data_IF_058532730495
#
_entry.id   IF_058532730495
#
_cell.length_a   1.000
_cell.length_b   1.000
_cell.length_c   1.000
_cell.angle_alpha   90.00
_cell.angle_beta   90.00
_cell.angle_gamma   90.00
#
_symmetry.space_group_name_H-M   'P 1'
#
loop_
_entity.id
_entity.type
_entity.pdbx_description
1 polymer ?
#
# COMPACT_ATOMS: atom_id res chain seq x y z
N UNK A 1 -35.25 -21.68 -47.00
CA UNK A 1 -35.39 -21.02 -45.65
C UNK A 1 -35.00 -21.23 -44.72
N UNK A 2 -34.59 -22.72 -44.10
CA UNK A 2 -33.67 -22.79 -43.19
C UNK A 2 -32.41 -23.12 -43.67
N UNK A 3 -32.05 -23.37 -44.94
CA UNK A 3 -30.66 -23.15 -45.50
C UNK A 3 -29.76 -21.86 -45.06
N UNK A 4 -31.08 -20.90 -45.84
CA UNK A 4 -30.72 -19.49 -45.89
C UNK A 4 -30.36 -18.98 -44.25
N UNK A 5 -31.42 -19.24 -43.49
CA UNK A 5 -31.26 -18.69 -41.70
C UNK A 5 -29.69 -19.21 -41.61
N UNK A 6 -29.63 -20.67 -41.54
CA UNK A 6 -28.20 -21.39 -41.43
C UNK A 6 -26.88 -20.86 -41.85
N UNK A 7 -26.69 -20.33 -42.93
CA UNK A 7 -25.35 -19.91 -43.29
C UNK A 7 -25.72 -18.23 -42.99
N UNK A 8 -26.79 -17.78 -42.74
CA UNK A 8 -26.37 -16.29 -42.02
C UNK A 8 -25.95 -16.12 -40.64
N UNK A 9 -26.42 -17.49 -39.81
CA UNK A 9 -25.98 -17.91 -38.72
C UNK A 9 -25.00 -17.84 -38.38
N UNK A 10 -24.11 -18.19 -39.45
CA UNK A 10 -23.15 -19.26 -39.55
C UNK A 10 -21.82 -18.30 -38.49
N UNK A 11 -21.79 -17.12 -39.49
CA UNK A 11 -20.28 -16.10 -38.90
C UNK A 11 -21.02 -15.50 -37.58
N UNK A 12 -22.61 -15.57 -36.85
CA UNK A 12 -22.63 -14.91 -35.74
C UNK A 12 -21.68 -15.83 -34.79
N UNK A 13 -22.18 -17.30 -34.82
CA UNK A 13 -21.78 -18.14 -33.80
C UNK A 13 -20.38 -18.30 -33.53
N UNK A 14 -19.60 -17.80 -35.22
CA UNK A 14 -18.15 -17.59 -35.12
C UNK A 14 -17.44 -16.41 -33.96
N UNK A 15 -17.66 -15.62 -33.74
CA UNK A 15 -17.63 -14.25 -33.04
C UNK A 15 -18.35 -13.85 -31.86
N UNK A 16 -19.55 -13.59 -31.88
CA UNK A 16 -20.33 -12.86 -30.59
C UNK A 16 -19.89 -13.72 -29.64
N UNK A 17 -20.28 -15.09 -29.62
CA UNK A 17 -20.11 -15.93 -28.56
C UNK A 17 -18.79 -15.63 -27.66
N UNK A 18 -17.69 -15.82 -28.45
CA UNK A 18 -16.31 -15.23 -27.87
C UNK A 18 -15.87 -14.02 -27.49
N UNK A 19 -16.68 -13.20 -28.36
CA UNK A 19 -16.44 -11.70 -28.43
C UNK A 19 -16.92 -11.02 -27.08
N UNK A 20 -17.58 -11.23 -26.79
CA UNK A 20 -18.65 -10.45 -25.42
C UNK A 20 -18.03 -10.70 -24.31
N UNK A 21 -17.69 -12.16 -23.70
CA UNK A 21 -17.15 -12.50 -22.57
C UNK A 21 -15.85 -11.93 -22.68
N UNK A 22 -15.05 -11.79 -23.34
CA UNK A 22 -13.56 -10.77 -23.00
C UNK A 22 -14.03 -9.52 -22.54
N UNK A 23 -15.20 -8.52 -23.19
CA UNK A 23 -14.96 -6.92 -22.79
C UNK A 23 -16.08 -6.80 -21.56
N UNK A 24 -16.52 -8.41 -21.82
CA UNK A 24 -17.65 -8.23 -19.97
C UNK A 24 -16.61 -8.55 -18.47
N UNK A 25 -15.34 -9.64 -18.99
CA UNK A 25 -14.55 -9.44 -18.03
C UNK A 25 -13.95 -7.98 -17.48
N UNK A 26 -13.76 -7.32 -18.44
CA UNK A 26 -12.80 -6.01 -18.48
C UNK A 26 -13.93 -4.43 -18.37
N UNK A 27 -15.20 -4.92 -18.28
CA UNK A 27 -16.11 -3.95 -18.15
C UNK A 27 -15.48 -2.18 -17.16
N UNK A 28 -14.78 -3.30 -16.17
CA UNK A 28 -14.48 -1.89 -15.38
C UNK A 28 -13.14 -1.04 -15.44
N UNK A 29 -12.82 -1.27 -17.00
CA UNK A 29 -11.78 -0.82 -17.40
C UNK A 29 -11.85 -0.21 -18.79
N UNK A 30 -13.35 -0.55 -19.41
CA UNK A 30 -13.87 -0.14 -20.64
C UNK A 30 -13.21 1.46 -20.93
N UNK A 31 -12.66 2.24 -22.04
CA UNK A 31 -12.81 3.10 -22.31
C UNK A 31 -14.23 3.80 -22.83
N UNK A 32 -15.20 2.88 -23.48
CA UNK A 32 -16.19 3.22 -23.72
C UNK A 32 -17.40 2.42 -22.84
N UNK A 33 -18.72 2.59 -22.70
CA UNK A 33 -19.51 1.90 -21.93
C UNK A 33 -19.89 0.31 -22.76
N UNK A 34 -19.92 -0.78 -22.24
CA UNK A 34 -19.95 -2.39 -22.70
C UNK A 34 -20.90 -2.27 -24.21
N UNK A 35 -22.34 -1.51 -23.79
CA UNK A 35 -23.35 -1.44 -24.74
C UNK A 35 -22.79 -1.14 -26.38
N UNK A 36 -21.98 0.01 -26.23
CA UNK A 36 -21.34 0.39 -27.40
C UNK A 36 -20.34 -1.05 -27.90
N UNK A 37 -20.18 -1.83 -27.36
CA UNK A 37 -19.05 -2.71 -27.66
C UNK A 37 -19.91 -3.89 -28.24
N UNK A 38 -21.12 -3.82 -27.67
CA UNK A 38 -21.58 -5.15 -27.99
C UNK A 38 -22.52 -4.53 -29.42
N UNK A 39 -22.94 -3.41 -29.72
CA UNK A 39 -23.41 -3.29 -31.14
C UNK A 39 -22.30 -3.03 -31.95
N UNK A 40 -21.18 -2.64 -31.36
CA UNK A 40 -19.91 -2.34 -32.59
C UNK A 40 -20.02 -4.16 -33.03
N UNK A 41 -20.00 -5.16 -32.34
CA UNK A 41 -19.40 -6.46 -32.66
C UNK A 41 -20.69 -7.17 -33.63
N UNK A 42 -22.08 -6.62 -32.90
CA UNK A 42 -23.07 -7.22 -33.39
C UNK A 42 -23.21 -6.39 -35.20
N UNK A 43 -22.91 -5.06 -35.04
CA UNK A 43 -22.63 -4.32 -36.37
C UNK A 43 -21.81 -5.08 -37.34
N UNK A 44 -20.38 -5.50 -37.00
CA UNK A 44 -19.38 -6.18 -37.66
C UNK A 44 -19.86 -7.80 -38.02
N UNK A 45 -20.68 -8.40 -37.21
CA UNK A 45 -21.09 -9.77 -37.46
C UNK A 45 -22.14 -9.98 -38.37
N UNK A 46 -23.15 -8.30 -38.46
CA UNK A 46 -24.21 -8.48 -39.48
C UNK A 46 -23.45 -8.46 -41.10
N UNK A 47 -22.94 -7.40 -41.23
CA UNK A 47 -21.89 -7.51 -42.15
C UNK A 47 -21.09 -8.54 -42.56
N UNK A 48 -20.12 -9.29 -41.95
CA UNK A 48 -19.69 -10.52 -42.33
C UNK A 48 -21.04 -11.65 -42.21
N UNK A 49 -21.76 -11.76 -42.24
CA UNK A 49 -23.26 -12.58 -42.38
C UNK A 49 -23.54 -12.39 -43.88
N UNK A 50 -23.79 -11.00 -44.14
CA UNK A 50 -24.10 -10.58 -45.16
C UNK A 50 -23.19 -10.86 -46.47
N UNK A 51 -21.91 -10.82 -46.14
CA UNK A 51 -20.84 -11.04 -47.05
C UNK A 51 -20.32 -12.09 -47.71
N UNK A 52 -20.92 -13.13 -46.31
CA UNK A 52 -20.82 -14.63 -46.44
C UNK A 52 -21.56 -15.64 -47.19
N UNK A 53 -22.99 -14.94 -46.51
CA UNK A 53 -24.20 -15.14 -47.81
C UNK A 53 -23.76 -14.96 -48.82
N UNK A 54 -23.44 -14.11 -49.35
CA UNK A 54 -23.31 -13.54 -51.02
C UNK A 54 -21.81 -14.42 -51.68
N UNK A 55 -20.91 -14.46 -50.77
CA UNK A 55 -20.00 -15.62 -51.15
C UNK A 55 -20.42 -16.59 -51.35
N UNK A 56 -21.03 -17.36 -50.80
CA UNK A 56 -21.44 -18.84 -50.10
C UNK A 56 -22.77 -18.86 -51.46
N UNK A 57 -22.96 -18.02 -52.54
CA UNK A 57 -23.94 -18.32 -53.75
C UNK A 57 -22.77 -18.79 -54.87
N UNK A 58 -21.92 -18.19 -54.41
CA UNK A 58 -19.77 -19.00 -55.59
C UNK A 58 -19.72 -19.83 -55.48
N UNK A 59 -20.04 -20.48 -54.52
CA UNK A 59 -19.46 -22.07 -54.20
C UNK A 59 -19.10 -22.76 -52.79
N UNK A 60 -18.40 -23.31 -53.00
CA UNK A 60 -18.42 -24.14 -51.62
C UNK A 60 -16.79 -23.86 -51.37
N UNK A 61 -16.07 -23.71 -52.64
CA UNK A 61 -14.72 -23.33 -52.23
C UNK A 61 -14.14 -21.75 -51.76
N UNK A 62 -15.04 -20.82 -52.44
CA UNK A 62 -14.93 -19.53 -52.54
C UNK A 62 -15.50 -19.22 -50.85
N UNK A 63 -16.55 -19.72 -50.16
CA UNK A 63 -17.23 -19.75 -48.95
C UNK A 63 -16.24 -20.49 -47.91
N UNK A 64 -15.38 -21.11 -47.91
CA UNK A 64 -14.78 -22.19 -47.15
C UNK A 64 -12.70 -21.06 -47.19
N UNK A 65 -12.41 -20.42 -48.46
CA UNK A 65 -11.54 -19.62 -48.76
C UNK A 65 -11.77 -18.47 -47.66
N UNK A 66 -13.06 -17.59 -47.38
CA UNK A 66 -14.32 -16.74 -47.43
C UNK A 66 -13.34 -16.69 -45.32
N UNK A 67 -14.67 -18.02 -45.10
CA UNK A 67 -14.67 -18.21 -43.95
C UNK A 67 -13.18 -18.18 -42.89
N UNK A 68 -12.31 -18.75 -43.53
CA UNK A 68 -10.59 -19.25 -43.16
C UNK A 68 -10.26 -17.59 -42.88
N UNK A 69 -10.42 -16.78 -43.86
CA UNK A 69 -9.86 -15.52 -43.96
C UNK A 69 -10.86 -14.43 -42.99
N UNK A 70 -12.07 -14.23 -42.65
CA UNK A 70 -12.59 -13.79 -41.87
C UNK A 70 -12.50 -14.21 -40.22
N UNK A 71 -12.20 -15.48 -39.95
CA UNK A 71 -11.48 -16.32 -39.16
C UNK A 71 -10.37 -15.30 -38.27
N UNK A 72 -9.08 -15.31 -39.10
CA UNK A 72 -7.85 -14.64 -38.87
C UNK A 72 -8.28 -13.77 -39.04
N UNK A 73 -8.97 -12.60 -39.82
CA UNK A 73 -9.15 -11.23 -39.60
C UNK A 73 -9.88 -11.03 -38.51
N UNK A 74 -10.70 -11.26 -37.96
CA UNK A 74 -11.62 -11.37 -37.19
C UNK A 74 -11.06 -11.67 -35.43
N UNK A 75 -9.83 -12.44 -35.60
CA UNK A 75 -8.68 -12.69 -34.40
C UNK A 75 -8.13 -11.35 -34.33
N UNK A 76 -7.75 -11.24 -35.28
CA UNK A 76 -6.86 -9.86 -35.19
C UNK A 76 -7.67 -8.49 -34.64
N UNK A 77 -9.09 -8.49 -35.94
CA UNK A 77 -9.80 -7.62 -35.15
C UNK A 77 -10.19 -7.37 -34.05
N UNK A 78 -10.64 -8.25 -33.04
CA UNK A 78 -10.35 -8.26 -31.99
C UNK A 78 -9.42 -8.05 -31.09
N UNK A 79 -7.92 -9.08 -31.20
CA UNK A 79 -7.18 -8.32 -30.77
C UNK A 79 -6.73 -6.62 -30.54
N UNK A 80 -6.63 -6.11 -31.88
CA UNK A 80 -6.29 -4.80 -31.95
C UNK A 80 -7.38 -3.95 -30.97
N UNK A 81 -9.01 -4.44 -30.97
CA UNK A 81 -10.27 -3.51 -30.42
C UNK A 81 -9.87 -3.83 -28.69
N UNK A 82 -9.40 -4.82 -28.63
CA UNK A 82 -8.87 -5.01 -26.93
C UNK A 82 -8.17 -4.27 -26.84
N UNK A 83 -6.80 -4.03 -27.40
CA UNK A 83 -5.64 -2.85 -26.98
C UNK A 83 -6.00 -1.27 -26.82
N UNK A 84 -7.12 -1.08 -28.36
CA UNK A 84 -7.86 0.06 -28.09
C UNK A 84 -8.67 0.48 -27.19
N UNK A 85 -9.95 -0.37 -26.61
CA UNK A 85 -11.06 -0.21 -25.73
C UNK A 85 -10.33 -0.40 -24.52
N UNK A 86 -9.50 -1.05 -23.98
CA UNK A 86 -9.45 -1.38 -22.65
C UNK A 86 -7.96 -1.12 -21.99
N UNK A 87 -8.12 -0.48 -20.82
CA UNK A 87 -7.18 0.02 -19.93
C UNK A 87 -6.80 -0.99 -19.19
N UNK A 88 -5.84 -2.07 -19.66
CA UNK A 88 -5.42 -2.85 -19.13
C UNK A 88 -3.79 -3.51 -19.28
N UNK A 89 -2.25 -3.93 -18.75
CA UNK A 89 -1.45 -4.47 -19.02
C UNK A 89 -1.61 -5.81 -20.30
N UNK A 90 -1.01 -5.82 -21.11
CA UNK A 90 -0.67 -5.97 -22.41
C UNK A 90 -0.60 -7.83 -21.72
N UNK A 91 -0.06 -8.26 -20.83
CA UNK A 91 -0.01 -9.72 -20.92
C UNK A 91 -1.70 -10.41 -20.07
N UNK A 92 -2.28 -9.42 -19.70
CA UNK A 92 -3.52 -9.50 -18.82
C UNK A 92 -4.66 -10.02 -20.03
N UNK A 93 -4.45 -8.82 -20.79
CA UNK A 93 -5.21 -9.31 -21.92
C UNK A 93 -4.82 -10.36 -22.94
N UNK A 94 -3.83 -10.45 -23.08
CA UNK A 94 -3.16 -11.89 -23.57
C UNK A 94 -3.93 -13.05 -23.25
N UNK A 95 -3.65 -13.36 -21.79
CA UNK A 95 -4.22 -14.33 -21.03
C UNK A 95 -5.80 -14.69 -21.39
N UNK A 96 -6.47 -13.54 -21.20
CA UNK A 96 -7.93 -13.30 -21.37
C UNK A 96 -8.02 -13.87 -22.56
N UNK A 97 -7.65 -13.40 -23.75
CA UNK A 97 -7.98 -13.78 -25.82
C UNK A 97 -7.72 -15.04 -25.85
N UNK A 98 -6.54 -15.28 -25.64
CA UNK A 98 -5.54 -17.12 -25.66
C UNK A 98 -7.03 -17.79 -24.88
N UNK A 99 -7.44 -18.10 -23.48
CA UNK A 99 -8.11 -18.81 -23.03
C UNK A 99 -9.60 -18.47 -23.95
N UNK A 100 -10.07 -17.93 -24.54
CA UNK A 100 -11.52 -17.70 -25.37
C UNK A 100 -11.42 -18.03 -26.43
N UNK A 101 -10.26 -18.20 -27.36
CA UNK A 101 -9.44 -18.29 -28.33
C UNK A 101 -9.27 -19.81 -28.12
N UNK A 102 -8.63 -20.64 -27.09
CA UNK A 102 -8.80 -21.71 -27.01
C UNK A 102 -10.17 -22.54 -26.60
N UNK A 103 -10.58 -21.85 -25.98
CA UNK A 103 -12.65 -22.33 -26.16
C UNK A 103 -13.07 -22.14 -27.27
N UNK A 104 -12.89 -21.08 -28.15
CA UNK A 104 -13.68 -21.22 -29.45
C UNK A 104 -13.22 -22.82 -30.51
N UNK A 105 -12.26 -23.03 -30.46
CA UNK A 105 -10.73 -24.05 -31.03
C UNK A 105 -11.86 -25.51 -30.44
N UNK A 106 -12.05 -25.25 -29.48
CA UNK A 106 -12.76 -25.93 -28.54
C UNK A 106 -13.93 -26.35 -29.40
N UNK A 107 -15.38 -25.55 -29.12
CA UNK A 107 -16.44 -25.48 -29.99
C UNK A 107 -16.53 -25.82 -31.44
N UNK A 108 -15.72 -25.51 -32.29
CA UNK A 108 -15.31 -25.36 -33.92
C UNK A 108 -14.69 -26.72 -34.00
N UNK A 109 -13.80 -27.66 -33.50
CA UNK A 109 -13.60 -29.11 -32.85
C UNK A 109 -14.53 -30.07 -33.30
N UNK A 110 -15.42 -29.52 -32.00
CA UNK A 110 -16.52 -30.77 -31.45
C UNK A 110 -17.44 -30.58 -32.43
N UNK A 111 -17.85 -29.16 -33.20
CA UNK A 111 -19.10 -29.80 -34.41
C UNK A 111 -18.63 -29.93 -35.52
N UNK A 112 -17.40 -29.74 -35.82
CA UNK A 112 -17.18 -30.80 -36.74
C UNK A 112 -17.08 -31.86 -36.68
N UNK A 113 -16.50 -32.35 -35.63
CA UNK A 113 -16.89 -34.36 -35.45
C UNK A 113 -18.18 -34.33 -34.95
N UNK A 114 -19.09 -33.77 -34.64
CA UNK A 114 -19.97 -34.58 -34.55
C UNK A 114 -20.60 -34.35 -35.71
N UNK A 115 -20.60 -33.42 -36.84
CA UNK A 115 -21.00 -33.53 -38.45
C UNK A 115 -20.33 -34.53 -39.41
N UNK A 116 -19.23 -34.62 -38.61
CA UNK A 116 -18.38 -34.84 -40.07
C UNK A 116 -18.27 -36.85 -39.22
N UNK A 117 -18.76 -37.12 -38.27
CA UNK A 117 -18.79 -38.49 -37.57
C UNK A 117 -20.30 -39.04 -37.99
N UNK A 118 -21.20 -38.34 -37.51
CA UNK A 118 -22.57 -38.81 -37.58
C UNK A 118 -23.41 -37.77 -38.29
N UNK A 119 -23.16 -36.85 -39.21
CA UNK A 119 -24.46 -36.42 -40.03
C UNK A 119 -23.60 -36.13 -41.17
N UNK A 120 -22.86 -36.78 -41.94
CA UNK A 120 -21.71 -36.41 -42.93
C UNK A 120 -22.83 -36.14 -44.36
N UNK A 121 -23.16 -37.49 -44.43
CA UNK A 121 -24.79 -37.42 -46.18
C UNK A 121 -25.72 -36.59 -45.12
N UNK A 122 -26.32 -36.18 -44.10
CA UNK A 122 -27.11 -35.28 -44.02
C UNK A 122 -27.01 -33.76 -44.30
N UNK A 123 -25.69 -33.65 -44.26
CA UNK A 123 -24.39 -31.78 -44.28
C UNK A 123 -24.69 -31.75 -45.37
N UNK A 124 -24.14 -32.85 -46.22
CA UNK A 124 -24.15 -32.55 -48.01
C UNK A 124 -25.48 -31.57 -48.32
N UNK A 125 -26.55 -32.53 -47.79
CA UNK A 125 -27.88 -31.68 -48.27
C UNK A 125 -28.29 -30.20 -47.52
N UNK A 126 -28.16 -30.29 -46.66
CA UNK A 126 -28.17 -29.06 -45.17
C UNK A 126 -27.15 -28.24 -45.48
N UNK A 127 -26.33 -27.71 -45.72
CA UNK A 127 -25.18 -26.98 -45.41
C UNK A 127 -25.83 -26.07 -44.16
N UNK A 128 -24.45 -26.55 -43.16
CA UNK A 128 -24.03 -25.50 -41.82
C UNK A 128 -25.32 -25.85 -40.82
N UNK A 129 -26.71 -26.56 -40.62
CA UNK A 129 -27.43 -26.78 -40.44
C UNK A 129 -27.09 -27.54 -38.87
N UNK A 130 -26.69 -29.11 -39.10
CA UNK A 130 -25.73 -30.03 -38.27
C UNK A 130 -24.69 -29.12 -37.44
N UNK A 131 -23.70 -28.33 -38.40
CA UNK A 131 -22.99 -27.78 -37.53
C UNK A 131 -23.30 -26.40 -36.92
N UNK A 132 -23.71 -25.79 -37.04
CA UNK A 132 -24.37 -24.50 -36.16
C UNK A 132 -25.20 -25.36 -34.90
N UNK A 133 -25.78 -26.20 -35.59
CA UNK A 133 -27.44 -26.81 -34.08
C UNK A 133 -26.26 -27.13 -33.29
N UNK A 134 -25.02 -28.18 -33.33
CA UNK A 134 -24.00 -28.57 -32.58
C UNK A 134 -22.96 -27.70 -32.34
N UNK A 135 -23.28 -26.39 -32.46
CA UNK A 135 -22.15 -25.16 -32.02
C UNK A 135 -22.84 -24.59 -30.70
N UNK A 136 -24.34 -24.62 -31.03
CA UNK A 136 -25.48 -24.24 -30.24
C UNK A 136 -25.59 -24.54 -29.12
N UNK A 137 -25.80 -25.90 -29.19
CA UNK A 137 -25.84 -26.89 -27.84
C UNK A 137 -24.57 -27.26 -26.96
N UNK A 138 -22.98 -26.71 -27.84
CA UNK A 138 -22.07 -27.20 -27.33
C UNK A 138 -21.76 -25.48 -26.21
N UNK A 139 -22.13 -24.65 -26.88
CA UNK A 139 -22.27 -23.07 -25.97
C UNK A 139 -22.95 -23.11 -24.76
N UNK A 140 -24.40 -23.81 -25.32
CA UNK A 140 -25.08 -23.53 -24.26
C UNK A 140 -24.94 -24.25 -22.92
N UNK A 141 -24.32 -25.39 -23.52
CA UNK A 141 -23.48 -26.69 -22.42
C UNK A 141 -22.05 -25.39 -21.42
N UNK A 142 -21.23 -25.16 -22.64
CA UNK A 142 -20.13 -24.36 -22.09
C UNK A 142 -20.11 -23.07 -21.58
N UNK A 143 -20.67 -22.64 -22.06
CA UNK A 143 -21.13 -20.92 -21.53
C UNK A 143 -21.09 -20.50 -20.01
N UNK A 144 -21.88 -21.41 -19.01
CA UNK A 144 -21.85 -21.18 -17.95
C UNK A 144 -20.46 -21.83 -17.15
N UNK A 145 -19.89 -22.75 -17.74
CA UNK A 145 -18.80 -22.83 -16.81
C UNK A 145 -17.81 -22.18 -17.39
N UNK A 146 -17.30 -21.50 -18.82
CA UNK A 146 -16.47 -20.56 -18.91
C UNK A 146 -16.62 -18.85 -18.03
N UNK A 147 -17.90 -18.68 -18.51
CA UNK A 147 -18.42 -17.42 -17.50
C UNK A 147 -17.82 -17.29 -15.75
N UNK A 148 -17.96 -18.30 -15.52
CA UNK A 148 -17.77 -18.85 -14.22
C UNK A 148 -16.34 -18.90 -13.82
N UNK A 149 -15.44 -19.83 -14.87
CA UNK A 149 -14.01 -19.23 -14.52
C UNK A 149 -14.00 -18.11 -14.59
N UNK A 150 -13.80 -17.16 -15.34
CA UNK A 150 -13.57 -15.94 -16.03
C UNK A 150 -14.26 -15.08 -15.01
N UNK A 151 -15.31 -14.84 -14.38
CA UNK A 151 -16.08 -14.28 -13.13
C UNK A 151 -15.56 -14.19 -12.22
N UNK A 152 -15.33 -15.85 -11.91
CA UNK A 152 -14.52 -15.54 -10.59
C UNK A 152 -13.19 -16.35 -10.08
N UNK A 153 -12.77 -17.02 -11.18
CA UNK A 153 -10.98 -17.48 -10.79
C UNK A 153 -10.16 -16.17 -11.75
N UNK A 154 -10.84 -16.11 -13.38
CA UNK A 154 -9.32 -14.93 -13.63
C UNK A 154 -9.96 -13.78 -13.00
N UNK A 155 -11.16 -12.83 -12.99
CA UNK A 155 -11.59 -11.61 -12.52
C UNK A 155 -10.90 -11.61 -11.40
N UNK A 156 -10.55 -12.00 -10.26
CA UNK A 156 -9.82 -11.85 -8.95
C UNK A 156 -8.42 -12.13 -9.12
N UNK A 157 -8.09 -12.92 -10.19
CA UNK A 157 -6.61 -12.70 -10.58
C UNK A 157 -6.67 -11.29 -11.66
N UNK A 158 -6.94 -10.52 -11.82
CA UNK A 158 -6.74 -9.63 -12.86
C UNK A 158 -6.60 -8.22 -11.84
N UNK A 159 -7.36 -8.30 -10.96
CA UNK A 159 -7.16 -7.33 -9.67
C UNK A 159 -5.50 -7.39 -9.10
N UNK A 160 -4.90 -8.57 -9.46
CA UNK A 160 -3.44 -8.88 -8.66
C UNK A 160 -2.12 -7.87 -9.60
N UNK A 161 -1.49 -6.95 -8.87
CA UNK A 161 -0.46 -5.93 -10.04
C UNK A 161 0.49 -6.87 -10.16
N UNK A 162 0.91 -7.75 -9.83
CA UNK A 162 2.20 -8.24 -10.01
C UNK A 162 2.75 -9.33 -11.69
N UNK A 163 3.25 -7.55 -11.84
CA UNK A 163 3.84 -7.98 -13.39
C UNK A 163 4.56 -9.39 -13.50
N UNK A 164 5.25 -9.93 -13.09
CA UNK A 164 6.33 -11.19 -13.03
C UNK A 164 5.06 -12.14 -12.98
N UNK A 165 4.15 -12.28 -12.58
CA UNK A 165 3.47 -13.43 -12.24
C UNK A 165 2.77 -13.45 -13.52
N UNK A 166 2.06 -11.98 -14.43
CA UNK A 166 1.67 -11.95 -15.88
C UNK A 166 2.41 -12.56 -16.74
N UNK A 167 3.64 -11.72 -16.92
CA UNK A 167 4.54 -12.59 -17.77
C UNK A 167 4.81 -13.76 -18.62
N UNK A 168 4.54 -14.77 -17.32
CA UNK A 168 4.61 -15.94 -17.50
C UNK A 168 2.70 -17.07 -18.03
N UNK A 169 1.78 -16.18 -16.99
CA UNK A 169 0.67 -16.78 -17.18
C UNK A 169 -0.35 -16.79 -18.23
N UNK A 170 -0.05 -15.77 -19.29
CA UNK A 170 -0.46 -15.66 -20.44
C UNK A 170 0.22 -16.76 -21.82
N UNK A 171 1.60 -17.37 -21.51
CA UNK A 171 2.02 -18.20 -22.39
C UNK A 171 1.26 -19.60 -22.10
N UNK A 172 0.72 -19.48 -21.04
CA UNK A 172 0.05 -21.26 -20.79
C UNK A 172 -1.27 -21.44 -21.97
N UNK A 173 -1.93 -20.43 -21.69
CA UNK A 173 -3.32 -20.50 -23.40
C UNK A 173 -2.34 -20.48 -24.53
N UNK A 174 -0.94 -19.36 -24.35
CA UNK A 174 -0.81 -19.43 -25.51
C UNK A 174 -0.18 -20.68 -26.50
N UNK A 175 0.33 -21.37 -25.90
CA UNK A 175 0.72 -23.15 -26.12
C UNK A 175 -0.39 -23.78 -26.54
N UNK A 176 -1.75 -23.81 -25.66
CA UNK A 176 -3.39 -24.47 -26.31
C UNK A 176 -3.33 -23.94 -27.55
N UNK A 177 -3.35 -22.49 -27.68
CA UNK A 177 -3.90 -22.05 -28.95
C UNK A 177 -3.45 -21.99 -29.78
N UNK A 178 -1.73 -21.92 -29.78
CA UNK A 178 -0.76 -22.49 -30.65
C UNK A 178 -1.28 -23.72 -31.26
N UNK A 179 -1.88 -24.86 -31.04
CA UNK A 179 -1.92 -26.10 -30.95
C UNK A 179 -3.30 -26.13 -31.58
N UNK A 180 -4.60 -25.81 -30.97
CA UNK A 180 -5.35 -25.53 -32.07
C UNK A 180 -5.50 -25.19 -33.24
N UNK A 181 -4.61 -24.04 -33.22
CA UNK A 181 -4.54 -23.53 -34.53
C UNK A 181 -3.73 -24.52 -35.67
N UNK A 182 -3.03 -25.39 -35.06
CA UNK A 182 -2.50 -26.37 -35.97
C UNK A 182 -3.15 -27.35 -36.64
N UNK A 183 -4.47 -27.56 -35.74
CA UNK A 183 -5.57 -28.35 -35.87
C UNK A 183 -6.67 -27.74 -36.99
N UNK A 184 -6.45 -26.55 -37.56
CA UNK A 184 -7.67 -25.98 -38.11
C UNK A 184 -6.76 -25.95 -39.39
N UNK A 185 -5.65 -26.14 -39.55
CA UNK A 185 -4.80 -26.27 -40.82
C UNK A 185 -5.19 -27.41 -41.47
N UNK A 186 -5.47 -28.59 -40.92
CA UNK A 186 -5.66 -29.82 -41.17
C UNK A 186 -7.20 -29.75 -42.11
N UNK A 187 -7.00 -30.00 -43.28
CA UNK A 187 -8.16 -30.62 -44.01
C UNK A 187 -8.91 -31.42 -44.04
N UNK A 188 -8.05 -32.51 -43.68
CA UNK A 188 -8.45 -33.93 -43.94
C UNK A 188 -9.91 -33.59 -42.60
N UNK A 189 -10.82 -34.65 -43.40
CA UNK A 189 -12.22 -34.49 -42.81
C UNK A 189 -12.51 -35.93 -42.40
N UNK A 190 -11.89 -37.17 -42.37
CA UNK A 190 -10.95 -38.04 -41.82
C UNK A 190 -10.37 -38.17 -40.49
N UNK A 191 -9.61 -36.99 -40.17
CA UNK A 191 -8.82 -36.48 -39.31
C UNK A 191 -9.71 -36.04 -38.15
N UNK A 192 -10.85 -34.70 -38.32
CA UNK A 192 -11.75 -34.61 -37.70
C UNK A 192 -12.74 -35.58 -37.41
N UNK A 193 -13.05 -36.22 -37.70
CA UNK A 193 -14.19 -37.76 -37.48
C UNK A 193 -13.35 -38.33 -36.75
N UNK A 194 -11.69 -38.55 -36.42
CA UNK A 194 -11.22 -39.44 -35.59
C UNK A 194 -11.48 -39.04 -33.27
N UNK A 195 -11.40 -40.44 -33.03
CA UNK A 195 -11.46 -40.11 -31.82
C UNK A 195 -10.37 -39.72 -30.82
N UNK A 196 -9.34 -39.52 -31.12
CA UNK A 196 -7.67 -39.23 -30.85
C UNK A 196 -7.71 -37.86 -30.80
N UNK A 197 -8.56 -37.01 -32.05
CA UNK A 197 -8.49 -35.74 -32.18
C UNK A 197 -9.69 -35.25 -31.56
N UNK A 198 -10.86 -35.81 -30.75
CA UNK A 198 -11.81 -35.39 -30.19
C UNK A 198 -10.93 -35.18 -28.36
N UNK A 199 -10.59 -35.97 -28.13
CA UNK A 199 -9.78 -36.40 -26.75
C UNK A 199 -8.51 -35.43 -26.61
N UNK A 200 -7.78 -35.09 -27.42
CA UNK A 200 -6.88 -34.74 -27.73
C UNK A 200 -7.28 -32.87 -27.44
N UNK A 201 -8.55 -32.47 -27.81
CA UNK A 201 -9.25 -30.97 -27.47
C UNK A 201 -9.70 -30.88 -26.28
N UNK A 202 -10.30 -31.76 -25.50
CA UNK A 202 -10.30 -31.79 -23.80
C UNK A 202 -9.30 -31.57 -23.50
N UNK A 203 -8.39 -32.98 -23.83
CA UNK A 203 -7.10 -32.46 -22.66
C UNK A 203 -6.52 -30.83 -22.94
N UNK A 204 -6.60 -30.46 -23.96
CA UNK A 204 -5.80 -29.29 -23.69
C UNK A 204 -6.66 -27.70 -23.43
N UNK A 205 -8.42 -28.03 -23.77
CA UNK A 205 -9.02 -27.11 -23.12
C UNK A 205 -8.94 -27.14 -21.75
N UNK A 206 -9.52 -28.83 -20.96
CA UNK A 206 -9.65 -28.74 -19.47
C UNK A 206 -7.96 -28.65 -18.93
N UNK A 207 -7.02 -28.93 -19.70
CA UNK A 207 -5.82 -28.93 -19.06
C UNK A 207 -5.37 -27.41 -19.32
N UNK A 208 -5.79 -26.59 -19.92
CA UNK A 208 -5.27 -25.34 -19.97
C UNK A 208 -6.19 -24.28 -18.38
N UNK A 209 -7.82 -25.13 -18.38
CA UNK A 209 -8.36 -23.72 -17.28
C UNK A 209 -7.47 -24.74 -16.09
N UNK A 210 -7.40 -25.53 -16.18
CA UNK A 210 -7.19 -26.42 -14.54
C UNK A 210 -5.69 -25.72 -14.62
N UNK A 211 -4.81 -26.26 -15.22
CA UNK A 211 -3.07 -25.29 -15.15
C UNK A 211 -3.32 -24.06 -14.44
N UNK A 212 -4.38 -23.18 -15.23
CA UNK A 212 -4.55 -22.31 -14.99
C UNK A 212 -4.93 -21.40 -13.76
N UNK A 213 -5.80 -22.56 -13.04
CA UNK A 213 -6.59 -22.65 -11.83
C UNK A 213 -5.67 -22.92 -10.88
N UNK A 214 -4.81 -24.06 -11.09
CA UNK A 214 -3.66 -23.92 -10.18
C UNK A 214 -2.50 -23.18 -9.76
N UNK A 215 -2.20 -22.88 -10.73
CA UNK A 215 -1.25 -21.92 -11.13
C UNK A 215 -1.62 -20.78 -9.94
N UNK A 216 -2.81 -19.99 -10.25
CA UNK A 216 -3.24 -19.01 -10.02
C UNK A 216 -3.65 -19.07 -8.41
N UNK A 217 -4.31 -20.76 -7.76
CA UNK A 217 -4.22 -20.83 -6.35
C UNK A 217 -3.21 -21.00 -5.92
N UNK A 218 -1.62 -21.43 -6.29
CA UNK A 218 -0.68 -21.57 -5.85
C UNK A 218 -0.21 -20.01 -5.21
N UNK A 219 -0.07 -19.34 -6.46
CA UNK A 219 0.03 -18.01 -5.87
C UNK A 219 -0.40 -16.63 -5.01
N UNK A 220 -1.90 -17.02 -5.01
CA UNK A 220 -2.80 -16.91 -3.57
C UNK A 220 -2.30 -17.17 -2.60
N UNK A 221 -2.14 -18.88 -2.17
CA UNK A 221 -1.46 -19.30 -1.02
C UNK A 221 -0.29 -18.40 -0.90
N UNK A 222 0.81 -18.34 -1.93
CA UNK A 222 1.73 -18.15 -1.84
C UNK A 222 2.03 -16.73 -0.82
N UNK A 223 1.26 -15.60 -1.57
CA UNK A 223 0.61 -14.49 -0.97
C UNK A 223 0.34 -14.20 0.13
N UNK A 224 -0.77 -14.56 0.60
CA UNK A 224 -1.03 -14.95 1.73
C UNK A 224 0.00 -15.37 2.85
N UNK A 225 0.90 -16.28 2.81
CA UNK A 225 1.44 -16.52 3.42
C UNK A 225 2.54 -15.97 3.60
N UNK A 226 3.38 -14.83 2.77
CA UNK A 226 3.93 -13.78 3.09
C UNK A 226 3.63 -13.16 3.84
N UNK A 227 2.16 -12.44 3.24
CA UNK A 227 1.59 -11.53 3.90
C UNK A 227 1.33 -12.11 5.61
N UNK A 228 1.10 -13.23 6.04
CA UNK A 228 1.13 -13.33 7.12
C UNK A 228 2.16 -13.60 8.01
N UNK A 229 3.52 -14.06 7.60
CA UNK A 229 4.76 -13.52 7.54
C UNK A 229 5.25 -12.39 7.99
N UNK A 230 4.74 -11.47 7.55
CA UNK A 230 5.14 -10.11 7.31
C UNK A 230 4.29 -9.13 8.69
N UNK A 231 2.98 -10.04 8.83
CA UNK A 231 2.19 -9.59 10.21
C UNK A 231 3.15 -10.01 11.06
N UNK A 232 3.12 -11.28 11.46
CA UNK A 232 4.24 -12.32 12.51
C UNK A 232 5.19 -11.04 12.99
N UNK A 233 5.97 -11.21 11.71
CA UNK A 233 6.97 -10.04 12.24
C UNK A 233 7.16 -8.93 12.82
N UNK A 234 5.60 -8.04 12.36
CA UNK A 234 5.61 -6.82 12.86
C UNK A 234 5.10 -7.22 14.39
N UNK A 235 4.19 -8.36 14.20
CA UNK A 235 3.36 -8.52 15.87
C UNK A 235 5.12 -8.97 16.88
N UNK A 236 5.86 -9.76 16.43
CA UNK A 236 6.87 -9.96 17.47
C UNK A 236 7.71 -8.89 17.74
N UNK A 237 7.59 -7.59 16.61
CA UNK A 237 8.80 -6.30 16.87
C UNK A 237 7.99 -5.18 18.51
N UNK A 238 6.60 -5.42 17.96
CA UNK A 238 5.75 -4.91 19.03
C UNK A 238 5.88 -5.70 19.99
N UNK A 239 6.06 -6.21 19.83
CA UNK A 239 5.78 -7.29 21.47
C UNK A 239 7.24 -7.12 22.82
N UNK A 240 8.81 -7.09 22.10
CA UNK A 240 9.70 -6.77 21.63
C UNK A 240 9.46 -5.57 22.49
N UNK A 241 9.37 -4.67 21.92
CA UNK A 241 9.16 -2.90 22.32
C UNK A 241 8.37 -3.01 23.56
N UNK A 242 7.29 -3.51 23.51
CA UNK A 242 6.49 -3.39 24.74
C UNK A 242 6.78 -4.09 26.47
N UNK A 243 7.54 -5.29 26.12
CA UNK A 243 8.42 -6.02 26.92
C UNK A 243 9.67 -4.87 27.44
N UNK A 244 10.75 -4.10 26.66
CA UNK A 244 11.46 -3.49 26.84
C UNK A 244 11.10 -2.18 27.81
N UNK A 245 9.71 -1.68 27.57
CA UNK A 245 9.13 -0.49 27.88
C UNK A 245 8.72 -1.17 29.47
N UNK A 246 8.33 -2.21 29.59
CA UNK A 246 7.66 -3.03 30.91
C UNK A 246 9.04 -2.97 31.74
N UNK A 247 10.37 -3.79 31.61
CA UNK A 247 11.19 -3.41 31.90
C UNK A 247 12.03 -2.58 32.52
N UNK A 248 12.16 -1.26 31.65
CA UNK A 248 11.94 -0.03 31.92
C UNK A 248 10.92 0.76 33.35
N UNK A 249 9.81 0.81 32.73
CA UNK A 249 8.99 0.86 34.25
C UNK A 249 9.31 0.11 35.46
N UNK A 250 9.62 -1.02 35.65
CA UNK A 250 9.50 -2.05 36.56
C UNK A 250 11.32 -1.55 37.01
N UNK A 251 12.21 -1.39 36.49
CA UNK A 251 13.58 -0.43 36.80
C UNK A 251 12.85 0.82 37.88
N UNK A 252 12.47 1.66 37.17
CA UNK A 252 11.88 2.82 37.82
C UNK A 252 11.20 2.76 38.88
N UNK A 253 10.04 1.85 39.00
CA UNK A 253 9.32 0.91 40.52
C UNK A 253 10.53 0.72 41.52
N UNK A 254 11.19 -0.23 41.03
CA UNK A 254 12.32 -0.40 41.92
C UNK A 254 13.02 0.50 42.57
N UNK A 255 13.55 1.52 41.74
CA UNK A 255 14.16 2.69 41.92
C UNK A 255 13.31 3.60 43.26
N UNK A 256 12.23 3.96 42.58
CA UNK A 256 11.22 4.58 43.66
C UNK A 256 10.73 3.98 45.01
N UNK A 257 10.86 2.60 45.01
CA UNK A 257 10.58 1.77 46.24
C UNK A 257 12.02 1.89 46.93
N UNK A 258 13.28 2.22 46.32
CA UNK A 258 14.01 2.37 47.42
C UNK A 258 14.01 3.98 47.93
N UNK A 259 14.05 4.89 47.14
CA UNK A 259 13.86 6.24 47.56
C UNK A 259 12.83 6.43 48.65
N UNK A 260 11.86 5.67 48.49
CA UNK A 260 10.49 5.89 49.15
C UNK A 260 11.01 5.29 50.56
N UNK A 261 11.55 4.18 50.83
CA UNK A 261 12.31 3.67 52.13
C UNK A 261 13.57 4.41 52.68
N UNK A 262 14.29 4.66 51.93
CA UNK A 262 15.61 5.89 52.59
C UNK A 262 14.70 7.01 52.92
N UNK A 263 13.64 7.58 52.34
CA UNK A 263 12.83 8.87 53.04
C UNK A 263 12.13 8.63 53.95
N UNK A 264 11.67 7.05 54.28
CA UNK A 264 10.65 7.48 55.59
C UNK A 264 12.28 6.58 56.64
N UNK A 265 13.19 6.39 56.40
CA UNK A 265 14.20 5.75 57.63
C UNK A 265 14.93 7.77 57.61
N UNK A 266 15.00 8.41 56.98
CA UNK A 266 15.52 9.78 57.28
C UNK A 266 14.11 10.37 58.34
N UNK A 267 13.05 10.49 57.99
CA UNK A 267 12.14 10.60 58.58
C UNK A 267 11.67 10.40 59.93
N UNK A 268 11.87 8.83 60.17
CA UNK A 268 12.13 8.25 61.54
C UNK A 268 13.56 9.10 62.54
N UNK A 269 13.91 9.19 61.33
CA UNK A 269 15.50 9.51 62.48
C UNK A 269 15.18 11.51 62.76
N UNK A 270 14.57 12.13 62.15
CA UNK A 270 14.64 13.56 62.19
C UNK A 270 13.10 13.48 63.45
N UNK A 271 12.13 12.43 63.42
CA UNK A 271 11.13 12.23 64.43
C UNK A 271 12.15 12.01 66.51
N UNK A 272 13.07 11.23 65.41
CA UNK A 272 13.50 10.65 67.31
C UNK A 272 14.31 11.75 67.99
N UNK A 273 15.06 13.05 66.91
CA UNK A 273 15.58 13.52 67.39
C UNK A 273 14.48 14.78 67.86
N UNK A 274 12.94 14.89 67.13
CA UNK A 274 11.97 15.97 67.79
C UNK A 274 11.97 15.14 69.08
N UNK A 275 11.57 13.85 69.52
CA UNK A 275 10.92 13.38 70.56
C UNK A 275 11.83 13.29 72.02
N UNK A 276 13.11 13.55 71.28
CA UNK A 276 14.57 13.88 72.64
C UNK A 276 14.97 15.61 72.93
N UNK A 277 13.52 16.41 71.88
CA UNK A 277 14.11 17.89 72.21
C UNK A 277 15.28 18.94 71.90
N UNK A 278 16.24 17.40 71.21
CA UNK A 278 17.74 17.84 70.88
C UNK A 278 17.91 18.51 69.30
N UNK A 279 17.50 19.78 69.38
CA UNK A 279 17.65 20.70 68.57
C UNK A 279 18.98 20.89 67.83
N UNK A 280 19.92 20.83 68.52
CA UNK A 280 21.48 20.89 68.15
C UNK A 280 21.51 19.87 67.58
N UNK A 281 21.36 18.52 67.75
CA UNK A 281 21.68 17.27 66.81
C UNK A 281 20.47 17.18 65.60
N UNK A 282 19.10 17.53 65.58
CA UNK A 282 18.68 17.64 64.67
C UNK A 282 19.11 18.31 64.25
N UNK A 283 19.89 19.91 63.79
CA UNK A 283 20.03 21.20 63.12
C UNK A 283 21.61 20.08 62.29
N UNK A 284 22.56 19.86 63.49
CA UNK A 284 23.38 19.03 62.93
C UNK A 284 23.13 18.20 61.43
N UNK A 285 21.78 17.31 62.06
CA UNK A 285 21.64 16.07 60.77
C UNK A 285 21.19 16.58 59.58
N UNK A 286 20.28 17.94 59.83
CA UNK A 286 20.08 18.76 58.52
C UNK A 286 20.70 18.96 57.70
N UNK A 287 21.83 19.72 57.74
CA UNK A 287 23.04 20.37 57.36
C UNK A 287 24.12 18.93 56.74
N UNK A 288 24.02 17.88 57.46
CA UNK A 288 24.97 16.57 57.06
C UNK A 288 24.22 16.32 55.75
N UNK A 289 22.78 16.05 56.05
CA UNK A 289 21.85 15.67 54.62
C UNK A 289 21.77 16.15 53.67
N UNK A 290 21.51 17.59 54.07
CA UNK A 290 21.43 18.62 52.62
C UNK A 290 23.25 18.54 51.88
N UNK A 291 24.25 18.03 52.42
CA UNK A 291 25.43 18.53 52.07
C UNK A 291 25.15 16.79 50.81
N UNK A 292 24.77 15.86 51.12
CA UNK A 292 24.21 14.71 50.85
C UNK A 292 23.24 14.54 49.70
N UNK A 293 22.39 15.26 50.04
CA UNK A 293 21.48 15.45 48.42
C UNK A 293 22.18 16.38 47.39
N UNK A 294 21.88 15.59 45.83
CA UNK A 294 22.58 16.35 45.08
C UNK A 294 21.75 18.00 45.01
N UNK A 295 23.04 18.87 44.56
CA UNK A 295 22.63 19.98 44.37
C UNK A 295 21.53 20.78 43.68
N UNK A 296 20.88 20.02 42.67
CA UNK A 296 19.86 20.15 42.09
C UNK A 296 18.68 20.68 42.36
N UNK A 297 18.24 20.47 43.59
CA UNK A 297 16.61 20.70 44.24
C UNK A 297 16.15 21.68 44.24
N UNK A 298 17.25 22.78 44.39
CA UNK A 298 16.53 24.66 44.30
C UNK A 298 16.41 25.38 43.63
N UNK A 299 16.49 25.31 42.55
CA UNK A 299 16.50 26.22 41.53
C UNK A 299 15.35 26.43 40.81
N UNK A 300 14.37 27.36 40.79
CA UNK A 300 13.15 28.00 40.33
C UNK A 300 12.90 28.68 39.67
N UNK A 301 13.19 27.87 38.23
CA UNK A 301 13.21 28.92 36.93
C UNK A 301 11.76 29.38 37.01
N UNK A 302 10.57 28.61 37.03
CA UNK A 302 8.87 29.01 36.79
C UNK A 302 8.59 28.45 37.70
N UNK A 303 7.29 28.99 37.88
CA UNK A 303 5.45 28.81 38.55
C UNK A 303 5.38 27.21 38.37
N UNK A 304 5.05 26.96 37.07
CA UNK A 304 4.45 25.53 36.84
C UNK A 304 5.31 24.55 37.01
N UNK A 305 5.18 23.56 37.89
CA UNK A 305 5.60 22.56 38.40
C UNK A 305 6.57 21.74 37.32
N UNK A 306 5.88 21.43 36.22
CA UNK A 306 6.07 20.01 35.46
C UNK A 306 7.03 20.55 34.71
N UNK A 307 7.17 22.52 34.03
CA UNK A 307 7.69 22.87 33.11
C UNK A 307 8.77 23.14 34.10
N UNK A 308 9.21 23.27 35.57
CA UNK A 308 10.41 23.69 36.11
C UNK A 308 11.27 22.20 36.39
N UNK A 309 10.09 21.29 36.64
CA UNK A 309 11.06 20.25 36.69
C UNK A 309 11.78 19.90 35.64
N UNK A 310 11.08 19.87 34.47
CA UNK A 310 12.08 19.16 32.99
C UNK A 310 12.90 19.95 32.34
N UNK A 311 13.13 22.00 32.99
CA UNK A 311 14.34 22.61 33.07
C UNK A 311 15.52 21.98 33.94
N UNK A 312 14.92 21.88 35.12
CA UNK A 312 15.95 21.69 36.11
C UNK A 312 16.98 19.96 35.74
N UNK A 313 16.08 19.20 35.18
CA UNK A 313 16.59 17.68 34.33
C UNK A 313 17.73 18.22 33.66
N UNK A 314 17.52 19.15 32.47
CA UNK A 314 18.10 19.80 31.08
C UNK A 314 19.44 20.70 31.70
N UNK A 315 18.93 21.84 33.25
CA UNK A 315 20.11 22.34 33.56
C UNK A 315 20.71 21.47 34.54
N UNK A 316 20.58 20.22 34.94
CA UNK A 316 21.38 19.52 35.80
C UNK A 316 22.62 18.25 34.55
N UNK A 317 21.79 18.07 33.53
CA UNK A 317 22.51 17.09 32.42
C UNK A 317 23.84 17.80 32.10
N UNK A 318 23.26 19.83 31.75
CA UNK A 318 24.03 20.54 30.87
C UNK A 318 25.05 20.46 32.16
N UNK A 319 25.32 21.06 33.39
CA UNK A 319 26.17 21.06 34.46
C UNK A 319 26.85 19.76 34.48
N UNK A 320 26.64 18.43 34.37
CA UNK A 320 27.14 17.02 34.32
C UNK A 320 28.51 17.11 33.70
N UNK A 321 28.13 17.59 32.37
CA UNK A 321 28.66 18.08 30.59
C UNK A 321 29.68 19.51 30.96
N UNK A 322 30.14 20.10 32.19
CA UNK A 322 30.40 21.36 32.07
C UNK A 322 30.08 22.32 31.15
N UNK A 323 28.51 22.23 30.18
CA UNK A 323 27.85 23.34 29.78
C UNK A 323 27.01 24.21 30.56
N UNK A 324 27.70 25.91 30.04
CA UNK A 324 27.03 26.98 31.08
C UNK A 324 25.34 26.64 30.50
N UNK A 325 24.62 26.80 31.58
CA UNK A 325 23.07 26.66 31.36
C UNK A 325 23.02 27.73 31.67
N UNK A 326 21.81 28.85 31.26
CA UNK A 326 20.88 29.74 31.75
C UNK A 326 19.64 29.76 30.89
N UNK A 327 18.91 29.58 31.89
CA UNK A 327 17.14 30.11 31.81
C UNK A 327 16.56 30.82 32.05
N UNK A 328 15.71 31.98 31.68
CA UNK A 328 14.20 32.32 31.91
C UNK A 328 13.25 32.20 31.31
N UNK A 329 12.33 31.78 32.11
CA UNK A 329 11.40 30.84 31.87
C UNK A 329 9.86 31.69 32.68
N UNK A 330 9.30 33.02 31.88
CA UNK A 330 8.18 33.85 32.22
C UNK A 330 6.98 33.22 31.52
N UNK A 331 6.88 31.66 32.23
CA UNK A 331 5.78 30.73 32.29
C UNK A 331 4.42 30.95 33.05
N UNK A 332 3.50 31.28 33.00
CA UNK A 332 1.99 30.94 33.74
C UNK A 332 1.95 29.70 34.58
N UNK A 333 1.59 29.51 35.60
CA UNK A 333 0.93 28.60 36.21
C UNK A 333 0.03 27.74 35.94
N UNK A 334 -1.44 28.57 35.22
CA UNK A 334 -1.78 27.69 34.00
C UNK A 334 -1.58 28.49 33.05
N UNK A 335 -1.37 27.77 31.31
CA UNK A 335 -1.31 27.92 30.08
C UNK A 335 -2.53 27.42 29.20
N UNK A 336 -3.34 27.97 28.20
CA UNK A 336 -4.38 27.37 27.64
C UNK A 336 -3.29 26.31 26.92
N UNK A 337 -2.17 26.69 26.55
CA UNK A 337 -1.38 25.60 26.12
C UNK A 337 -1.12 24.07 27.35
N UNK A 338 -1.39 22.70 26.55
CA UNK A 338 -1.45 21.72 27.19
C UNK A 338 0.17 21.33 27.57
N UNK A 339 0.48 21.03 29.14
CA UNK A 339 1.97 21.02 29.74
C UNK A 339 2.52 19.84 29.02
N UNK A 340 1.69 18.74 28.53
CA UNK A 340 2.27 17.67 27.65
C UNK A 340 3.07 18.60 26.27
N UNK A 341 1.91 18.70 25.73
CA UNK A 341 2.64 19.71 24.45
C UNK A 341 3.81 21.41 24.57
N UNK A 342 3.78 21.77 25.71
CA UNK A 342 5.16 22.10 25.99
C UNK A 342 6.38 21.37 26.42
N UNK A 343 5.99 20.64 27.57
CA UNK A 343 6.93 19.56 27.36
C UNK A 343 7.61 18.65 26.47
N UNK A 344 6.86 18.26 25.25
CA UNK A 344 7.17 18.04 23.54
C UNK A 344 8.19 18.73 23.09
N UNK A 345 7.65 19.94 23.34
CA UNK A 345 8.64 21.41 22.07
C UNK A 345 9.60 21.79 23.18
N UNK A 346 10.10 21.86 24.20
CA UNK A 346 10.36 22.18 25.47
C UNK A 346 11.89 20.97 25.69
N UNK A 347 11.81 19.52 25.86
CA UNK A 347 12.09 18.41 25.37
C UNK A 347 13.06 18.35 24.28
N UNK A 348 12.63 18.56 23.43
CA UNK A 348 12.59 18.57 21.80
C UNK A 348 14.10 19.77 21.86
N UNK A 349 13.64 21.01 21.96
CA UNK A 349 14.55 22.27 21.70
C UNK A 349 15.51 21.86 22.91
N UNK A 350 15.67 21.29 24.35
CA UNK A 350 16.79 20.91 24.97
C UNK A 350 17.44 19.86 24.92
N UNK A 351 16.89 19.05 24.30
CA UNK A 351 17.95 17.44 24.23
C UNK A 351 18.60 17.73 22.66
N UNK A 352 18.06 18.56 21.80
CA UNK A 352 18.76 19.05 20.41
C UNK A 352 20.19 20.01 20.82
N UNK A 353 19.99 21.05 21.91
CA UNK A 353 20.84 21.60 22.32
C UNK A 353 21.57 21.06 23.08
N UNK A 354 21.39 20.20 24.14
CA UNK A 354 22.88 19.20 24.75
C UNK A 354 23.44 18.14 23.77
N UNK A 355 22.59 17.74 22.70
CA UNK A 355 23.35 16.92 22.02
C UNK A 355 24.22 17.56 20.97
N UNK A 356 23.96 19.02 20.83
CA UNK A 356 25.18 19.64 20.08
C UNK A 356 25.65 20.00 20.69
N UNK A 357 25.82 20.35 21.73
CA UNK A 357 27.20 20.72 22.73
C UNK A 357 27.83 19.55 23.36
N UNK A 358 27.64 18.22 23.55
CA UNK A 358 27.98 17.35 23.65
C UNK A 358 28.90 16.79 21.99
N UNK A 359 28.63 17.70 20.69
CA UNK A 359 29.95 17.22 19.75
C UNK A 359 30.67 18.00 19.57
N UNK A 360 30.80 19.30 20.09
CA UNK A 360 31.53 20.19 20.14
C UNK A 360 33.10 19.61 20.72
N UNK A 361 34.15 19.52 20.10
CA UNK A 361 35.00 19.05 20.46
C UNK A 361 35.74 20.08 21.36
N UNK A 362 35.89 21.24 20.86
CA UNK A 362 37.12 22.22 21.13
C UNK A 362 36.02 23.58 22.02
N UNK A 363 35.77 24.11 22.83
CA UNK A 363 34.80 25.47 23.03
C UNK A 363 34.52 25.18 24.41
N UNK A 364 34.17 26.32 25.12
CA UNK A 364 32.99 26.64 25.95
C UNK A 364 31.62 26.86 24.93
N UNK A 365 31.12 25.45 25.66
CA UNK A 365 29.63 25.18 25.69
C UNK A 365 28.73 26.13 26.37
N UNK A 366 27.51 26.62 25.69
CA UNK A 366 26.70 27.55 26.01
C UNK A 366 25.05 26.90 25.91
N UNK A 367 24.28 26.70 26.55
CA UNK A 367 22.90 26.79 26.28
C UNK A 367 21.63 27.97 26.90
N UNK A 368 21.53 28.68 26.59
CA UNK A 368 20.65 29.74 26.93
C UNK A 368 18.91 29.71 26.18
N UNK A 369 17.75 29.24 27.24
CA UNK A 369 16.72 29.05 26.84
C UNK A 369 16.22 30.48 27.50
N UNK A 370 15.43 30.89 27.12
CA UNK A 370 14.20 32.17 26.92
C UNK A 370 12.70 31.69 26.62
N UNK A 371 11.89 31.68 27.71
CA UNK A 371 10.26 31.81 27.49
C UNK A 371 9.66 33.12 28.31
N UNK A 372 8.54 33.70 27.44
CA UNK A 372 8.20 34.47 27.97
C UNK A 372 6.60 34.72 27.05
N UNK A 373 5.86 35.57 27.49
CA UNK A 373 4.38 35.91 26.68
C UNK A 373 4.87 37.31 25.83
N UNK A 374 4.75 37.78 24.53
CA UNK A 374 5.52 38.61 23.70
C UNK A 374 4.02 40.08 24.07
N UNK A 375 2.84 39.22 23.85
CA UNK A 375 1.53 39.97 24.49
C UNK A 375 0.69 39.24 24.94
N UNK A 376 -0.50 39.18 25.15
CA UNK A 376 -1.66 38.86 26.12
C UNK A 376 -1.79 37.19 25.31
N UNK A 377 -2.17 37.10 23.81
CA UNK A 377 -2.53 36.24 22.91
C UNK A 377 -1.09 35.21 22.23
N UNK A 378 0.39 35.50 22.82
CA UNK A 378 1.42 35.26 21.98
C UNK A 378 2.90 33.99 23.50
N UNK A 379 2.75 33.05 22.72
CA UNK A 379 4.32 33.00 24.15
C UNK A 379 5.04 31.99 23.06
N UNK A 380 6.15 32.81 23.34
CA UNK A 380 7.68 32.38 22.95
C UNK A 380 8.36 31.42 23.00
N UNK A 381 8.86 30.44 22.84
CA UNK A 381 10.32 29.55 23.50
C UNK A 381 11.61 29.83 22.32
N UNK A 382 12.48 30.61 23.06
CA UNK A 382 13.58 30.54 22.22
C UNK A 382 14.92 29.86 23.02
N UNK A 383 15.54 28.85 22.07
CA UNK A 383 16.91 28.05 22.44
C UNK A 383 18.01 28.38 21.88
N UNK A 384 19.25 29.07 22.53
CA UNK A 384 20.41 29.37 21.74
C UNK A 384 21.41 28.50 22.03
N UNK A 385 22.07 27.43 21.44
CA UNK A 385 23.07 26.67 22.05
C UNK A 385 24.22 26.45 20.93
N UNK A 386 25.75 26.44 21.33
CA UNK A 386 27.08 26.55 21.03
C UNK A 386 27.00 25.84 19.98
N UNK A 387 27.19 25.82 18.80
CA UNK A 387 27.37 24.56 17.25
C UNK A 387 28.30 25.15 16.25
N UNK A 388 29.29 24.91 15.97
CA UNK A 388 29.75 24.96 14.80
C UNK A 388 30.38 24.69 14.01
N UNK A 389 29.68 23.00 14.15
CA UNK A 389 29.14 22.38 12.82
C UNK A 389 28.25 22.65 11.90
N UNK A 390 28.27 22.35 10.97
CA UNK A 390 27.21 23.00 9.71
C UNK A 390 26.41 22.14 9.51
N UNK A 391 24.94 22.84 10.14
CA UNK A 391 23.65 21.90 10.03
C UNK A 391 23.22 22.18 8.46
N UNK A 392 22.74 21.28 7.64
CA UNK A 392 22.02 21.39 6.98
C UNK A 392 20.53 21.51 7.31
N UNK A 393 20.18 22.49 6.13
CA UNK A 393 18.04 23.23 6.01
C UNK A 393 17.70 22.21 4.58
N UNK A 394 16.50 21.64 4.80
CA UNK A 394 16.20 21.55 4.19
C UNK A 394 15.88 22.64 2.37
N UNK A 395 15.18 22.54 1.12
CA UNK A 395 15.19 22.74 0.25
C UNK A 395 14.66 24.35 0.40
N UNK A 396 13.91 24.43 0.99
CA UNK A 396 13.96 25.99 1.53
C UNK A 396 14.18 26.92 2.44
N UNK A 397 15.22 26.15 3.17
CA UNK A 397 16.40 26.45 3.91
C UNK A 397 15.60 27.01 5.05
N UNK A 398 14.33 26.61 5.70
CA UNK A 398 13.98 26.83 7.15
C UNK A 398 13.92 25.54 8.08
N UNK A 399 13.70 24.19 7.43
CA UNK A 399 14.21 23.12 8.04
C UNK A 399 15.24 22.24 8.66
N UNK A 400 15.75 22.26 9.67
CA UNK A 400 17.28 21.68 9.93
C UNK A 400 16.49 20.49 9.59
N UNK A 401 17.82 19.61 8.71
CA UNK A 401 18.06 18.29 8.47
C UNK A 401 18.53 17.36 10.11
N UNK A 402 17.97 16.49 10.14
CA UNK A 402 18.73 15.60 11.25
C UNK A 402 20.06 14.71 10.84
N UNK A 403 20.80 15.05 11.96
CA UNK A 403 22.27 14.59 11.38
C UNK A 403 22.08 12.67 11.83
N UNK A 404 21.18 12.14 12.47
CA UNK A 404 20.88 10.88 12.09
C UNK A 404 20.41 9.93 11.72
N UNK A 405 19.39 10.50 10.72
CA UNK A 405 18.41 9.97 9.65
C UNK A 405 18.46 10.76 8.50
N UNK A 406 17.98 10.05 7.08
CA UNK A 406 17.42 11.33 5.50
C UNK A 406 16.22 11.99 6.49
N UNK A 407 16.44 13.51 5.88
CA UNK A 407 15.42 13.97 6.38
C UNK A 407 15.05 14.49 7.79
N UNK A 408 14.23 15.34 7.68
CA UNK A 408 13.77 16.12 9.16
C UNK A 408 13.39 15.26 9.83
N UNK A 409 14.46 16.14 11.31
CA UNK A 409 14.47 15.38 12.82
C UNK A 409 12.97 14.89 12.90
N UNK A 410 12.61 13.56 13.61
CA UNK A 410 11.36 13.42 15.31
C UNK A 410 11.05 14.61 15.80
N UNK A 411 11.95 15.07 16.41
CA UNK A 411 11.98 16.20 17.19
C UNK A 411 11.44 17.51 17.24
N UNK A 412 11.99 17.94 15.68
CA UNK A 412 11.51 19.12 14.27
C UNK A 412 10.45 19.13 14.22
N UNK A 413 10.07 17.96 13.54
CA UNK A 413 8.56 17.72 13.11
C UNK A 413 7.69 17.81 13.83
N UNK A 414 7.55 16.81 15.25
CA UNK A 414 7.03 17.17 16.02
C UNK A 414 6.75 18.65 16.70
N UNK A 415 7.84 19.74 16.95
CA UNK A 415 7.74 21.06 17.34
C UNK A 415 6.64 21.62 16.64
N UNK A 416 7.09 21.23 15.13
CA UNK A 416 6.33 22.61 14.04
C UNK A 416 4.70 21.64 14.15
N UNK A 417 4.21 20.58 13.89
CA UNK A 417 3.08 19.97 14.16
C UNK A 417 2.84 20.88 15.42
N UNK A 418 3.09 20.76 16.49
CA UNK A 418 2.56 21.31 17.82
C UNK A 418 2.39 23.01 17.52
N UNK A 419 3.27 23.85 16.72
CA UNK A 419 3.16 25.11 16.48
C UNK A 419 2.25 25.40 15.49
N UNK A 420 2.09 24.32 14.38
CA UNK A 420 0.95 24.96 13.11
C UNK A 420 -0.45 25.03 14.16
N UNK A 421 -0.56 23.57 15.18
CA UNK A 421 -1.96 23.48 15.87
C UNK A 421 -2.41 24.64 16.65
N UNK A 422 -1.43 24.93 17.13
CA UNK A 422 -2.06 26.61 17.88
C UNK A 422 -1.56 27.78 17.18
N UNK A 423 -1.64 27.70 15.95
CA UNK A 423 -1.76 28.67 14.31
C UNK A 423 -0.57 29.71 14.65
N UNK A 424 0.91 29.45 15.63
CA UNK A 424 1.93 29.66 15.60
C UNK A 424 3.02 29.36 14.49
N UNK A 425 4.46 29.58 14.50
CA UNK A 425 5.83 29.45 13.91
C UNK A 425 6.55 28.99 14.38
N UNK A 426 7.47 28.25 13.46
CA UNK A 426 9.29 27.35 14.12
C UNK A 426 9.91 28.37 13.28
N UNK A 427 10.96 29.08 14.39
CA UNK A 427 12.13 29.26 13.24
C UNK A 427 13.56 28.96 13.64
N UNK A 428 14.19 28.61 12.46
CA UNK A 428 15.45 27.91 13.14
C UNK A 428 16.75 28.25 11.97
N UNK A 429 18.03 28.65 12.88
CA UNK A 429 18.90 29.86 11.88
C UNK A 429 20.01 29.02 12.47
N UNK A 430 21.12 29.21 11.99
CA UNK A 430 22.57 28.95 12.43
C UNK A 430 23.32 30.18 12.04
N UNK A 431 23.99 30.58 13.15
CA UNK A 431 24.75 32.33 12.74
C UNK A 431 26.03 32.51 13.94
N UNK A 432 27.14 32.50 13.22
CA UNK A 432 28.18 32.50 14.28
C UNK A 432 29.04 31.71 14.99
N UNK A 433 28.55 30.33 14.70
CA UNK A 433 29.05 29.25 15.20
C UNK A 433 27.20 29.16 16.64
N UNK A 434 26.29 29.49 16.81
CA UNK A 434 25.61 29.54 17.19
C UNK A 434 24.58 28.79 16.57
N UNK A 435 23.79 27.97 16.70
CA UNK A 435 22.14 27.96 16.72
C UNK A 435 21.06 28.20 17.71
N UNK A 436 20.15 28.80 16.54
CA UNK A 436 18.82 29.40 17.43
C UNK A 436 17.49 28.76 16.95
N UNK A 437 16.77 28.37 18.15
CA UNK A 437 15.71 28.15 17.67
C UNK A 437 14.76 28.85 18.36
N UNK A 438 13.35 29.31 17.37
CA UNK A 438 12.15 29.77 18.29
C UNK A 438 11.31 28.89 18.04
N UNK A 439 10.34 29.58 18.24
CA UNK A 439 8.97 28.60 18.55
C UNK A 439 8.17 29.75 18.92
N UNK A 440 6.93 30.06 17.89
CA UNK A 440 5.83 31.02 18.94
C UNK A 440 4.63 30.29 18.53
N UNK A 441 3.66 30.67 19.77
CA UNK A 441 2.22 29.49 19.77
C UNK A 441 1.78 30.76 20.00
N UNK A 442 0.33 30.87 19.70
CA UNK A 442 -1.05 31.77 19.47
C UNK A 442 -1.80 31.05 20.73
N UNK A 443 -2.00 31.60 21.45
CA UNK A 443 -3.19 31.15 22.90
C UNK A 443 -4.37 31.96 22.92
N UNK A 444 -4.65 31.67 23.23
CA UNK A 444 -6.34 32.17 23.43
C UNK A 444 -5.95 33.38 24.62
N UNK A 445 -6.75 34.95 24.24
CA UNK A 445 -6.37 35.87 25.26
C UNK A 445 -7.22 35.46 26.98
N UNK A 446 -7.00 35.22 27.66
CA UNK A 446 -7.95 35.08 28.81
C UNK A 446 -8.69 36.45 29.14
N UNK A 447 -10.21 36.26 29.13
CA UNK A 447 -11.00 37.03 29.62
C UNK A 447 -10.39 37.62 30.65
N UNK A 448 -10.50 38.74 30.91
CA UNK A 448 -10.03 39.46 32.05
C UNK A 448 -11.60 39.16 32.92
N UNK A 449 -11.15 37.96 33.90
CA UNK A 449 -12.04 38.26 35.10
C UNK A 449 -11.82 38.84 36.12
#
# INVERSE_FOLDING_TARGET
MIDTAMTLLFPFLDFIPFGLPRYWIHRDKLKIRYRYVVVLLTAVSCVNSAAFYLINQEGYEAAARWTTLMRYGFMLFNLICSFLLIREQFQKLMFTYLVLMSWSFFVFGNANFIESRFFWDFSDRHPYLIYNTARVVILLITYPFILHFLGHTVREALKMEDRKMWQYMWKIPLFSTLFGMLYCTVQDVYAYASWQFLISRYLMLFGTCYVSYVFLRVLEISRRKTQLEEELKYADRSLLAQKKQYETVSAHMEEMKKARHDLRQHLAVVQSYIERDDRAGLSEYIEIYKTELPPDIIEIYCRNQVINALICYYASQARRHKIRFEAQADYPEQCPVSDTEVTVILGNLLENAVEACLREKNGKCSIRLRIFRKNKSSLVFLTDNTCSGTVRFDADGKTPLSSKRKGVGIGVSSIREIADRYGGDTLFEQKAGMFYASVWLQIPEEADN
#
